data_IF_242428374386
#
_entry.id   IF_242428374386
#
_cell.length_a   1.000
_cell.length_b   1.000
_cell.length_c   1.000
_cell.angle_alpha   90.00
_cell.angle_beta   90.00
_cell.angle_gamma   90.00
#
_symmetry.space_group_name_H-M   'P 1'
#
loop_
_entity.id
_entity.type
_entity.pdbx_description
1 polymer ?
#
# COMPACT_ATOMS: atom_id res chain seq x y z
N UNK A 1 -28.19 -18.99 38.35
CA UNK A 1 -26.95 -18.62 37.59
C UNK A 1 -26.05 -19.39 37.15
N UNK A 2 -25.16 -20.40 38.23
CA UNK A 2 -24.19 -20.52 38.00
C UNK A 2 -24.03 -22.31 37.00
N UNK A 3 -25.37 -22.12 36.54
CA UNK A 3 -25.65 -23.24 35.23
C UNK A 3 -25.56 -22.47 33.82
N UNK A 4 -26.20 -21.10 33.75
CA UNK A 4 -26.35 -20.56 32.35
C UNK A 4 -24.61 -19.88 32.30
N UNK A 5 -24.34 -19.21 33.12
CA UNK A 5 -22.99 -18.72 33.19
C UNK A 5 -21.87 -20.09 32.48
N UNK A 6 -21.99 -21.64 33.07
CA UNK A 6 -20.68 -22.75 32.12
C UNK A 6 -21.69 -22.64 31.06
N UNK A 7 -22.75 -22.71 30.57
CA UNK A 7 -22.97 -23.07 29.18
C UNK A 7 -22.96 -21.75 28.04
N UNK A 8 -22.64 -20.56 28.90
CA UNK A 8 -22.42 -19.39 28.12
C UNK A 8 -20.91 -19.27 27.59
N UNK A 9 -19.75 -20.19 28.44
CA UNK A 9 -18.37 -19.87 28.62
C UNK A 9 -18.34 -21.57 27.63
N UNK A 10 -18.99 -22.29 27.39
CA UNK A 10 -18.58 -23.48 26.96
C UNK A 10 -19.26 -22.54 25.26
N UNK A 11 -20.19 -22.13 25.16
CA UNK A 11 -20.45 -21.88 23.77
C UNK A 11 -19.46 -20.81 23.20
N UNK A 12 -19.24 -19.93 24.06
CA UNK A 12 -18.21 -18.82 23.33
C UNK A 12 -16.44 -19.79 23.18
N UNK A 13 -16.23 -20.50 24.49
CA UNK A 13 -14.99 -21.50 24.29
C UNK A 13 -15.05 -22.07 22.71
N UNK A 14 -16.07 -22.74 22.17
CA UNK A 14 -16.49 -23.98 21.01
C UNK A 14 -16.68 -22.98 19.83
N UNK A 15 -17.22 -21.94 20.32
CA UNK A 15 -17.49 -21.29 19.23
C UNK A 15 -15.82 -20.06 18.40
N UNK A 16 -15.71 -19.64 19.29
CA UNK A 16 -13.67 -19.22 19.34
C UNK A 16 -12.84 -20.42 18.54
N UNK A 17 -13.13 -21.57 19.59
CA UNK A 17 -11.84 -22.78 18.33
C UNK A 17 -12.52 -22.61 17.12
N UNK A 18 -13.55 -23.13 16.91
CA UNK A 18 -14.28 -23.15 15.71
C UNK A 18 -13.73 -22.04 14.47
N UNK A 19 -13.80 -21.03 14.61
CA UNK A 19 -13.57 -19.94 13.99
C UNK A 19 -12.00 -19.71 13.91
N UNK A 20 -11.24 -20.08 14.94
CA UNK A 20 -9.91 -20.04 14.79
C UNK A 20 -9.31 -21.34 13.89
N UNK A 21 -10.01 -22.36 14.06
CA UNK A 21 -10.06 -23.75 13.42
C UNK A 21 -10.00 -23.17 11.84
N UNK A 22 -11.60 -22.50 11.23
CA UNK A 22 -11.69 -22.40 10.11
C UNK A 22 -10.68 -21.32 9.28
N UNK A 23 -10.42 -20.21 10.11
CA UNK A 23 -9.51 -19.29 9.81
C UNK A 23 -8.09 -20.10 9.93
N UNK A 24 -7.40 -20.90 10.55
CA UNK A 24 -6.43 -21.61 10.30
C UNK A 24 -6.48 -22.49 8.82
N UNK A 25 -7.63 -22.99 8.82
CA UNK A 25 -7.71 -24.22 7.26
C UNK A 25 -7.22 -22.96 6.22
N UNK A 26 -9.04 -22.12 6.37
CA UNK A 26 -8.42 -20.78 5.16
C UNK A 26 -7.35 -20.37 4.80
N UNK A 27 -6.42 -20.59 5.74
CA UNK A 27 -4.88 -19.94 5.38
C UNK A 27 -3.87 -21.07 4.64
N UNK A 28 -4.09 -21.96 4.62
CA UNK A 28 -3.79 -23.43 3.90
C UNK A 28 -4.14 -23.10 2.49
N UNK A 29 -2.87 -24.27 1.50
CA UNK A 29 -3.26 -24.35 0.10
C UNK A 29 -4.34 -25.13 0.23
N UNK A 30 -5.05 -26.04 0.84
CA UNK A 30 -6.21 -26.61 0.51
C UNK A 30 -7.50 -26.00 0.75
N UNK A 31 -7.36 -24.66 1.55
CA UNK A 31 -8.89 -23.73 2.14
C UNK A 31 -8.72 -22.72 1.20
N UNK A 32 -7.39 -22.26 0.63
CA UNK A 32 -7.77 -21.11 -0.27
C UNK A 32 -8.87 -21.07 -1.35
N UNK A 33 -9.02 -22.55 -2.12
CA UNK A 33 -10.18 -22.28 -2.90
C UNK A 33 -11.40 -21.80 -2.35
N UNK A 34 -11.76 -22.12 -0.75
CA UNK A 34 -13.26 -21.83 -0.24
C UNK A 34 -12.96 -20.22 -0.10
N UNK A 35 -11.81 -19.49 0.21
CA UNK A 35 -11.81 -18.24 0.31
C UNK A 35 -12.23 -17.71 -0.97
N UNK A 36 -11.88 -18.39 -2.37
CA UNK A 36 -12.28 -17.90 -3.87
C UNK A 36 -13.72 -18.00 -3.95
N UNK A 37 -14.73 -18.73 -2.94
CA UNK A 37 -15.89 -19.19 -3.12
C UNK A 37 -16.54 -18.06 -2.37
N UNK A 38 -16.12 -17.19 -0.94
CA UNK A 38 -16.79 -16.05 -0.91
C UNK A 38 -16.75 -15.38 -0.97
N UNK A 39 -16.56 -14.94 -2.56
CA UNK A 39 -15.98 -13.73 -2.69
C UNK A 39 -17.10 -12.52 -2.47
N UNK A 40 -16.65 -11.22 -2.34
CA UNK A 40 -17.12 -10.45 -1.92
C UNK A 40 -17.77 -10.08 -0.33
N UNK A 41 -16.52 -10.99 0.06
CA UNK A 41 -16.68 -10.60 2.06
C UNK A 41 -16.10 -9.26 2.00
N UNK A 42 -16.38 -8.57 3.09
CA UNK A 42 -16.04 -6.68 3.66
C UNK A 42 -14.26 -7.15 3.89
N UNK A 43 -13.87 -6.75 2.89
CA UNK A 43 -12.29 -6.54 3.58
C UNK A 43 -11.18 -7.44 2.66
N UNK A 44 -11.91 -8.00 1.80
CA UNK A 44 -10.86 -9.17 1.46
C UNK A 44 -10.97 -8.87 -0.61
N UNK A 45 -10.15 -8.07 -0.95
CA UNK A 45 -9.90 -8.03 -2.66
C UNK A 45 -9.21 -8.98 -3.15
N UNK A 46 -10.17 -10.36 -3.52
CA UNK A 46 -9.13 -11.10 -4.44
C UNK A 46 -9.91 -10.71 -6.04
N UNK A 47 -8.93 -9.88 -6.30
CA UNK A 47 -8.85 -9.37 -7.93
C UNK A 47 -8.04 -10.71 -8.29
N UNK A 48 -9.16 -11.53 -8.95
CA UNK A 48 -9.21 -12.74 -9.65
C UNK A 48 -7.81 -12.40 -10.61
N UNK A 49 -7.33 -13.76 -11.01
CA UNK A 49 -6.16 -14.30 -11.83
C UNK A 49 -6.45 -13.57 -13.09
N UNK A 50 -8.13 -12.96 -13.28
CA UNK A 50 -8.48 -12.72 -15.05
C UNK A 50 -8.25 -11.18 -15.05
N UNK A 51 -8.60 -10.53 -13.74
CA UNK A 51 -9.13 -8.90 -13.87
C UNK A 51 -8.77 -7.92 -15.08
N UNK A 52 -9.19 -7.28 -15.59
CA UNK A 52 -9.50 -6.62 -16.41
C UNK A 52 -8.24 -5.12 -15.80
N UNK A 53 -7.35 -3.91 -16.76
CA UNK A 53 -6.90 -2.99 -16.25
C UNK A 53 -8.29 -2.60 -16.01
N UNK A 54 -9.37 -2.05 -16.46
CA UNK A 54 -10.70 -1.37 -15.97
C UNK A 54 -10.86 -2.00 -14.70
N UNK A 55 -11.18 -3.18 -14.35
CA UNK A 55 -11.63 -3.39 -12.97
C UNK A 55 -10.65 -3.07 -11.68
N UNK A 56 -9.29 -3.51 -12.62
CA UNK A 56 -8.09 -3.10 -10.97
C UNK A 56 -8.47 -1.27 -10.63
N UNK A 57 -8.35 -0.75 -11.57
CA UNK A 57 -8.41 0.60 -11.96
C UNK A 57 -9.96 0.98 -11.18
N UNK A 58 -11.01 0.44 -11.31
CA UNK A 58 -12.41 1.03 -10.70
C UNK A 58 -11.91 0.68 -9.21
N UNK A 59 -11.71 -0.63 -8.59
CA UNK A 59 -11.69 -0.94 -7.52
C UNK A 59 -10.41 -0.37 -6.46
N UNK A 60 -9.26 0.34 -6.96
CA UNK A 60 -8.61 1.31 -6.51
C UNK A 60 -9.22 2.66 -6.82
N UNK A 61 -9.88 3.03 -7.70
CA UNK A 61 -10.34 4.18 -7.19
C UNK A 61 -11.47 4.15 -6.21
N UNK A 62 -12.66 3.04 -6.18
CA UNK A 62 -13.45 2.87 -5.18
C UNK A 62 -12.68 2.89 -3.64
N UNK A 63 -11.76 2.08 -3.62
CA UNK A 63 -10.98 2.06 -1.91
C UNK A 63 -10.61 3.63 -1.98
N UNK A 64 -9.85 4.33 -2.96
CA UNK A 64 -8.95 5.45 -2.81
C UNK A 64 -10.29 6.55 -2.22
N UNK A 65 -11.80 6.70 -3.05
CA UNK A 65 -12.49 7.23 -2.51
C UNK A 65 -13.00 7.47 -1.28
N UNK A 66 -13.13 5.97 -0.72
CA UNK A 66 -13.74 5.83 0.58
C UNK A 66 -12.74 6.57 1.75
N UNK A 67 -11.18 6.35 1.84
CA UNK A 67 -10.61 6.47 2.18
C UNK A 67 -9.89 8.25 2.22
N UNK A 68 -10.16 9.07 1.17
CA UNK A 68 -10.23 10.51 1.52
C UNK A 68 -11.45 11.38 1.37
N UNK A 69 -12.83 10.88 1.82
CA UNK A 69 -13.93 10.91 1.96
C UNK A 69 -14.14 12.34 2.89
N UNK A 70 -13.02 12.43 3.91
CA UNK A 70 -12.78 13.34 4.61
C UNK A 70 -11.66 14.69 3.94
N UNK A 71 -11.16 14.30 3.23
CA UNK A 71 -10.31 15.33 2.57
C UNK A 71 -10.72 16.40 1.75
N UNK A 72 -10.78 17.44 2.32
CA UNK A 72 -11.26 18.82 1.94
C UNK A 72 -10.42 19.33 1.13
N UNK A 73 -8.90 19.25 1.26
CA UNK A 73 -7.87 19.86 0.78
C UNK A 73 -7.08 19.49 -0.10
N UNK A 74 -6.75 20.66 -1.38
CA UNK A 74 -6.04 20.01 -2.20
C UNK A 74 -4.43 19.95 -1.69
N UNK A 75 -3.93 18.77 -2.75
CA UNK A 75 -2.02 18.84 -2.27
C UNK A 75 -1.56 19.95 -3.20
N UNK A 76 -0.47 20.47 -2.96
CA UNK A 76 0.23 21.37 -3.22
C UNK A 76 0.97 20.66 -5.14
N UNK A 77 1.14 19.48 -4.75
CA UNK A 77 2.09 18.80 -6.03
C UNK A 77 1.54 17.27 -5.47
N UNK A 78 1.07 16.59 -6.74
CA UNK A 78 0.97 15.38 -6.73
C UNK A 78 2.27 14.42 -7.12
N UNK A 79 3.52 14.49 -5.83
CA UNK A 79 4.83 13.80 -6.57
C UNK A 79 4.58 11.99 -6.23
N UNK A 80 5.20 11.70 -6.49
CA UNK A 80 5.65 10.08 -6.89
C UNK A 80 7.17 9.58 -6.81
N UNK A 81 7.78 9.79 -5.85
CA UNK A 81 9.42 9.78 -5.97
C UNK A 81 9.57 10.86 -7.12
N UNK A 82 10.41 10.37 -8.18
CA UNK A 82 11.03 12.11 -9.16
C UNK A 82 9.91 12.16 -10.49
N UNK A 83 7.90 11.41 -10.00
CA UNK A 83 7.56 11.13 -10.81
C UNK A 83 6.51 11.67 -10.59
N UNK A 84 5.36 12.41 -11.31
CA UNK A 84 4.25 12.85 -11.23
C UNK A 84 3.11 12.20 -11.56
N UNK A 85 2.27 11.81 -10.19
CA UNK A 85 0.84 11.23 -10.69
C UNK A 85 -0.10 11.73 -11.53
N UNK A 86 -0.95 10.84 -12.41
CA UNK A 86 -1.87 11.68 -13.16
C UNK A 86 -1.36 12.44 -14.48
N UNK A 87 0.28 12.09 -14.58
CA UNK A 87 1.18 13.21 -15.68
C UNK A 87 2.38 11.85 -16.36
N UNK A 88 2.39 11.01 -15.31
CA UNK A 88 3.71 10.41 -15.66
C UNK A 88 3.66 9.64 -16.76
N UNK A 89 4.24 8.60 -17.49
CA UNK A 89 3.60 7.97 -18.29
C UNK A 89 4.47 6.44 -17.84
N UNK A 90 4.11 5.18 -18.85
CA UNK A 90 4.96 3.90 -18.85
C UNK A 90 6.46 4.58 -19.32
N UNK A 91 6.47 5.16 -19.55
CA UNK A 91 8.29 5.61 -20.31
C UNK A 91 8.91 5.92 -19.64
N UNK A 92 7.62 7.42 -18.81
CA UNK A 92 8.37 8.09 -17.83
C UNK A 92 9.08 7.05 -16.18
N UNK A 93 8.00 5.75 -16.53
CA UNK A 93 8.37 5.14 -15.15
C UNK A 93 9.66 4.05 -15.68
N UNK A 94 9.81 3.76 -17.07
CA UNK A 94 11.15 2.86 -17.45
C UNK A 94 12.50 3.54 -17.19
N UNK A 95 12.01 5.42 -18.15
CA UNK A 95 13.03 6.27 -18.02
C UNK A 95 13.99 6.21 -16.67
N UNK A 96 12.96 6.27 -15.69
CA UNK A 96 13.11 6.86 -13.62
C UNK A 96 13.85 5.34 -13.42
N UNK A 97 13.66 4.18 -13.50
CA UNK A 97 14.17 2.79 -13.70
C UNK A 97 15.24 3.22 -13.80
N UNK A 98 15.67 3.13 -14.64
CA UNK A 98 16.98 2.94 -15.80
C UNK A 98 18.05 3.83 -15.31
N UNK A 99 17.43 5.14 -15.25
CA UNK A 99 18.30 6.28 -14.17
C UNK A 99 18.84 5.30 -12.81
N UNK A 100 18.39 4.81 -12.16
CA UNK A 100 18.48 4.43 -10.72
C UNK A 100 18.99 3.01 -10.79
N UNK A 101 19.68 2.48 -11.90
CA UNK A 101 20.12 1.35 -12.26
C UNK A 101 19.00 0.10 -12.52
N UNK A 102 17.86 0.39 -12.32
CA UNK A 102 16.94 -0.85 -12.66
C UNK A 102 16.48 -0.94 -13.56
N UNK A 103 15.73 -1.92 -13.78
CA UNK A 103 14.76 -2.43 -14.76
C UNK A 103 13.18 -3.23 -14.47
N UNK A 104 12.49 -2.89 -15.49
CA UNK A 104 10.97 -2.85 -15.29
C UNK A 104 10.65 -3.83 -16.43
N UNK A 105 9.55 -4.99 -15.69
CA UNK A 105 8.75 -5.87 -16.52
C UNK A 105 7.66 -5.32 -16.39
N UNK A 106 6.21 -5.68 -17.44
CA UNK A 106 5.09 -5.27 -17.48
C UNK A 106 3.96 -6.16 -16.59
N UNK A 107 3.77 -6.48 -16.27
CA UNK A 107 2.33 -7.13 -14.86
C UNK A 107 0.94 -6.87 -15.01
N UNK A 108 0.29 -8.06 -14.55
CA UNK A 108 -1.16 -7.33 -14.51
C UNK A 108 -1.91 -7.43 -15.58
N UNK A 109 -1.41 -8.27 -16.76
CA UNK A 109 -2.13 -7.97 -18.12
C UNK A 109 -1.97 -6.64 -18.39
N UNK A 110 -0.52 -6.13 -18.60
CA UNK A 110 0.05 -4.61 -18.84
C UNK A 110 -0.45 -3.66 -17.90
N UNK A 111 -1.38 -4.21 -17.04
CA UNK A 111 -1.94 -2.77 -16.32
C UNK A 111 -0.56 -2.29 -15.17
N UNK A 112 0.41 -2.79 -15.16
CA UNK A 112 0.98 -2.51 -14.04
C UNK A 112 2.76 -2.80 -14.75
N UNK A 113 3.66 -1.93 -14.32
CA UNK A 113 4.91 -2.21 -14.10
C UNK A 113 5.87 -2.35 -12.40
N UNK A 114 6.38 -3.61 -12.45
CA UNK A 114 7.17 -4.18 -11.41
C UNK A 114 8.94 -3.71 -12.12
N UNK A 115 9.59 -2.79 -11.39
CA UNK A 115 10.73 -2.74 -11.40
C UNK A 115 11.40 -3.13 -10.00
N UNK A 116 12.89 -3.82 -10.07
CA UNK A 116 13.76 -4.13 -9.57
C UNK A 116 15.25 -3.82 -10.57
N UNK A 117 16.02 -4.57 -9.75
CA UNK A 117 17.42 -4.51 -9.44
C UNK A 117 18.28 -3.47 -9.69
N UNK A 118 17.63 -2.17 -8.93
CA UNK A 118 18.01 -0.53 -8.99
C UNK A 118 19.69 -0.72 -7.69
N UNK A 119 20.49 0.17 -8.48
CA UNK A 119 21.60 0.38 -8.04
C UNK A 119 21.49 0.50 -6.73
N UNK A 120 22.60 0.00 -5.91
CA UNK A 120 22.65 0.13 -4.39
C UNK A 120 22.23 1.86 -3.79
N UNK A 121 23.30 2.82 -4.58
CA UNK A 121 22.93 4.31 -4.38
C UNK A 121 21.21 4.82 -4.43
N UNK A 122 20.60 4.25 -5.10
CA UNK A 122 19.39 4.60 -5.10
C UNK A 122 18.51 4.24 -3.54
N UNK A 123 19.08 3.17 -3.06
CA UNK A 123 18.01 2.84 -1.77
C UNK A 123 16.68 2.23 -2.05
N UNK A 124 16.59 1.92 -3.42
CA UNK A 124 15.43 1.42 -3.58
C UNK A 124 15.74 0.02 -3.72
N UNK A 125 14.70 -1.14 -3.61
CA UNK A 125 14.39 -2.80 -3.89
C UNK A 125 13.55 -3.22 -4.65
N UNK A 126 12.32 -2.21 -4.91
CA UNK A 126 11.41 -2.72 -5.87
C UNK A 126 10.59 -1.34 -5.97
N UNK A 127 10.11 -1.03 -7.26
CA UNK A 127 8.94 -0.60 -7.41
C UNK A 127 7.94 -0.86 -8.00
N UNK A 128 6.37 -0.55 -8.28
CA UNK A 128 5.18 -1.34 -8.89
C UNK A 128 4.46 -0.02 -8.94
N UNK A 129 4.71 0.12 -10.22
CA UNK A 129 3.75 1.11 -10.60
C UNK A 129 2.35 1.22 -11.60
N UNK A 130 1.31 1.46 -10.99
CA UNK A 130 0.06 1.15 -12.08
C UNK A 130 -0.69 2.53 -12.72
N UNK A 131 -1.08 1.86 -13.84
CA UNK A 131 -1.63 3.25 -14.95
C UNK A 131 -3.29 2.79 -15.06
N UNK A 132 -4.05 3.89 -15.53
CA UNK A 132 -5.45 4.40 -15.73
C UNK A 132 -4.92 3.91 -17.04
N UNK A 133 -6.14 3.39 -18.40
CA UNK A 133 -6.33 2.94 -19.22
C UNK A 133 -5.58 4.07 -20.22
N UNK A 134 -5.77 5.26 -19.94
CA UNK A 134 -5.14 6.36 -20.63
C UNK A 134 -3.35 6.29 -20.75
N UNK A 135 -3.44 5.53 -19.98
CA UNK A 135 -2.01 4.93 -19.94
C UNK A 135 -0.86 6.04 -19.35
N UNK A 136 -1.50 6.85 -18.33
CA UNK A 136 -1.24 8.15 -16.93
C UNK A 136 -1.46 7.21 -15.93
N UNK A 137 0.17 7.33 -14.72
CA UNK A 137 0.60 6.81 -13.59
C UNK A 137 -0.37 6.99 -12.15
N UNK A 138 -1.10 6.18 -11.94
CA UNK A 138 -2.37 6.47 -11.12
C UNK A 138 -1.98 5.65 -9.35
N UNK A 139 -0.60 4.95 -9.73
CA UNK A 139 -0.06 4.78 -8.05
C UNK A 139 1.33 3.90 -7.86
N UNK A 140 1.75 4.25 -7.28
CA UNK A 140 3.30 3.80 -7.25
C UNK A 140 3.51 3.39 -5.66
N UNK A 141 4.16 2.39 -5.45
CA UNK A 141 4.50 1.89 -4.62
C UNK A 141 5.91 1.75 -4.73
N UNK A 142 6.97 1.45 -3.84
CA UNK A 142 8.41 2.04 -3.99
C UNK A 142 8.70 0.89 -1.79
N UNK A 143 10.18 0.31 -2.29
CA UNK A 143 10.18 -0.08 -1.31
C UNK A 143 11.62 0.09 -1.06
N UNK A 144 12.41 0.37 -0.24
CA UNK A 144 13.78 0.51 0.71
C UNK A 144 14.40 -0.44 1.66
N UNK A 145 15.16 -1.33 1.10
CA UNK A 145 15.70 -2.56 2.51
C UNK A 145 16.39 -1.73 2.93
N UNK A 146 17.20 -1.41 4.25
CA UNK A 146 17.65 -0.73 4.79
C UNK A 146 18.06 -1.08 6.52
N UNK A 147 19.05 -0.51 6.81
CA UNK A 147 19.08 -0.92 8.47
C UNK A 147 18.61 -0.11 8.91
N UNK A 148 18.27 -0.45 10.76
CA UNK A 148 16.91 0.40 11.31
C UNK A 148 17.70 2.05 11.22
N UNK A 149 18.91 2.12 11.09
CA UNK A 149 19.60 3.69 11.54
C UNK A 149 19.38 4.26 9.84
N UNK A 150 19.43 3.89 9.04
CA UNK A 150 18.85 4.34 7.30
C UNK A 150 18.02 4.38 7.03
N UNK A 151 16.86 3.41 7.81
CA UNK A 151 15.79 3.44 7.69
C UNK A 151 14.93 4.63 8.69
N UNK A 152 15.16 4.88 9.91
CA UNK A 152 14.72 6.14 10.27
C UNK A 152 15.65 7.36 9.63
N UNK A 153 16.45 7.49 9.34
CA UNK A 153 16.72 8.61 8.50
C UNK A 153 16.57 9.03 7.15
N UNK A 154 16.15 7.70 6.33
CA UNK A 154 15.65 7.72 5.05
C UNK A 154 13.87 8.11 5.12
N UNK A 155 13.09 7.82 6.16
CA UNK A 155 11.76 7.87 6.68
C UNK A 155 11.94 9.54 6.37
N UNK A 156 13.05 9.75 7.58
CA UNK A 156 12.24 11.70 7.69
C UNK A 156 12.49 12.83 7.00
N UNK A 157 13.76 12.13 6.25
CA UNK A 157 14.07 12.96 4.68
C UNK A 157 12.81 12.80 3.61
N UNK A 158 11.86 11.62 4.07
CA UNK A 158 10.56 11.03 2.84
C UNK A 158 10.08 12.11 3.32
N UNK A 159 9.90 12.17 4.26
CA UNK A 159 8.81 12.51 5.23
C UNK A 159 8.65 14.13 4.73
N UNK A 160 10.03 15.11 5.27
CA UNK A 160 10.24 16.17 5.23
C UNK A 160 10.06 16.82 3.93
N UNK A 161 10.55 15.88 2.48
CA UNK A 161 10.27 16.30 1.33
C UNK A 161 9.08 15.99 1.00
N UNK A 162 7.64 15.53 1.55
CA UNK A 162 6.20 15.16 1.08
C UNK A 162 6.09 16.24 1.93
N UNK A 163 6.46 16.68 3.20
CA UNK A 163 5.68 18.36 3.28
C UNK A 163 6.02 19.67 2.99
N UNK A 164 6.80 19.38 2.43
CA UNK A 164 7.59 20.32 1.42
C UNK A 164 6.40 20.29 0.21
N UNK A 165 6.54 19.08 -0.04
CA UNK A 165 5.86 18.77 -1.64
C UNK A 165 4.38 19.30 -1.89
N UNK A 166 3.77 18.67 -0.84
CA UNK A 166 2.30 18.13 -1.03
C UNK A 166 1.41 18.96 -0.13
N UNK A 167 2.05 18.99 1.28
CA UNK A 167 1.53 19.85 2.31
C UNK A 167 2.20 19.13 3.61
N UNK A 168 1.11 19.45 4.84
CA UNK A 168 1.44 18.75 6.00
C UNK A 168 0.63 17.31 6.46
N UNK A 169 1.90 16.49 7.30
CA UNK A 169 1.21 15.15 7.58
C UNK A 169 -0.43 15.38 8.08
N UNK A 170 -1.68 14.21 7.51
CA UNK A 170 -3.01 14.54 7.90
C UNK A 170 -3.06 13.30 8.86
N UNK A 171 -2.62 12.32 8.86
CA UNK A 171 -2.20 11.42 10.12
C UNK A 171 -1.04 10.56 10.26
N UNK A 172 -0.90 10.24 11.51
CA UNK A 172 0.11 9.67 12.14
C UNK A 172 -0.29 8.44 12.45
N UNK A 173 0.38 7.04 12.46
CA UNK A 173 0.14 5.86 13.05
C UNK A 173 1.49 5.16 13.30
N UNK A 174 1.22 4.78 14.93
CA UNK A 174 2.26 4.01 15.29
C UNK A 174 3.29 5.37 16.16
N UNK A 175 4.56 5.06 16.75
CA UNK A 175 5.14 6.02 17.48
C UNK A 175 6.45 6.65 16.30
N UNK A 176 6.49 7.40 16.86
CA UNK A 176 8.33 8.40 16.25
C UNK A 176 9.15 6.82 15.93
N UNK A 177 9.53 6.78 14.70
CA UNK A 177 10.40 5.77 14.51
C UNK A 177 12.34 6.12 15.50
N UNK A 178 12.64 5.24 16.20
CA UNK A 178 13.78 4.77 16.61
C UNK A 178 14.52 3.50 16.48
N UNK A 179 15.75 3.23 17.18
CA UNK A 179 16.52 2.41 16.90
C UNK A 179 15.96 1.20 17.64
N UNK A 180 15.61 1.47 19.06
CA UNK A 180 15.07 0.82 20.15
C UNK A 180 13.24 0.41 19.73
N UNK A 181 12.52 1.15 18.85
CA UNK A 181 11.39 0.52 18.17
C UNK A 181 11.56 -0.20 17.10
N UNK A 182 12.25 -0.08 16.43
CA UNK A 182 12.58 -1.01 15.75
C UNK A 182 13.63 -2.21 15.63
N UNK A 183 14.06 -2.17 16.32
CA UNK A 183 14.31 -3.46 17.51
C UNK A 183 13.59 -4.78 17.42
N UNK A 184 12.20 -4.27 17.79
CA UNK A 184 10.97 -5.03 18.22
C UNK A 184 10.43 -5.54 16.62
N UNK A 185 10.12 -6.65 16.46
CA UNK A 185 10.15 -7.27 15.50
C UNK A 185 8.54 -7.02 14.92
N UNK A 186 8.22 -6.57 13.65
CA UNK A 186 6.84 -6.05 13.44
C UNK A 186 6.35 -4.89 13.67
N UNK A 187 7.02 -3.81 14.84
CA UNK A 187 7.52 -2.49 15.17
C UNK A 187 6.63 -1.62 13.84
N UNK A 188 5.81 -0.37 13.91
CA UNK A 188 5.65 0.14 12.36
C UNK A 188 5.39 1.34 13.13
N UNK A 189 6.02 2.20 12.29
CA UNK A 189 5.79 3.89 12.26
C UNK A 189 5.32 4.18 10.63
N UNK A 190 3.89 4.90 11.00
CA UNK A 190 3.49 5.84 9.19
C UNK A 190 3.56 6.95 9.51
N UNK A 191 3.29 7.61 8.25
CA UNK A 191 2.51 9.01 8.13
C UNK A 191 1.78 9.25 6.68
N UNK A 192 0.54 9.52 6.82
CA UNK A 192 -0.55 9.70 5.44
C UNK A 192 -0.51 11.21 5.82
N UNK A 193 -0.26 11.36 3.78
CA UNK A 193 -0.78 12.65 3.28
C UNK A 193 -2.09 12.54 2.69
N UNK A 194 -3.41 12.84 3.08
CA UNK A 194 -4.67 12.54 2.41
C UNK A 194 -5.13 13.75 2.52
N UNK A 195 -5.36 14.09 0.77
CA UNK A 195 -5.70 14.99 0.11
C UNK A 195 -6.50 14.58 -1.03
N UNK A 196 -7.84 15.84 -1.00
CA UNK A 196 -9.28 15.59 -2.15
C UNK A 196 -8.91 14.27 -2.85
N UNK A 197 -7.44 14.85 -3.72
CA UNK A 197 -7.57 13.39 -4.75
C UNK A 197 -6.07 12.97 -4.78
N UNK A 198 -5.61 12.92 -3.57
CA UNK A 198 -4.04 12.72 -3.13
C UNK A 198 -3.65 11.61 -2.52
N UNK A 199 -3.61 10.13 -2.16
CA UNK A 199 -2.66 9.88 -1.06
C UNK A 199 -1.25 9.64 -0.83
N UNK A 200 -0.50 9.88 -0.19
CA UNK A 200 0.60 9.08 -0.14
C UNK A 200 0.88 8.57 1.57
N UNK A 201 1.57 7.64 1.31
CA UNK A 201 1.46 6.74 2.70
C UNK A 201 2.95 6.38 2.66
N UNK A 202 3.33 6.90 4.05
CA UNK A 202 5.19 7.08 4.32
C UNK A 202 5.43 6.02 5.80
N UNK A 203 5.77 4.30 5.47
CA UNK A 203 5.67 3.49 6.60
C UNK A 203 7.55 3.21 6.37
N UNK A 204 7.51 3.38 7.90
CA UNK A 204 9.41 2.28 8.30
C UNK A 204 8.32 0.83 8.75
N UNK A 205 9.28 -0.56 8.53
CA UNK A 205 8.73 -1.54 10.14
C UNK A 205 9.96 -2.73 9.30
N UNK A 206 9.77 -3.11 10.94
CA UNK A 206 10.55 -4.14 10.86
C UNK A 206 10.30 -5.55 10.62
N UNK A 207 10.80 -6.21 9.73
CA UNK A 207 10.43 -7.52 9.32
C UNK A 207 10.72 -8.83 9.93
N UNK A 208 11.50 -8.72 11.35
CA UNK A 208 12.26 -9.18 11.95
C UNK A 208 13.01 -10.13 10.90
N UNK A 209 13.61 -11.08 10.60
CA UNK A 209 14.84 -11.74 10.21
C UNK A 209 14.70 -11.32 8.56
N UNK A 210 13.84 -10.64 7.97
CA UNK A 210 13.86 -10.00 7.00
C UNK A 210 14.34 -8.33 6.43
N UNK A 211 15.10 -8.09 8.45
CA UNK A 211 15.50 -6.68 7.90
C UNK A 211 14.12 -5.76 8.43
N UNK A 212 14.85 -4.22 8.67
CA UNK A 212 13.73 -3.37 8.21
C UNK A 212 13.65 -2.48 7.00
N UNK A 213 12.67 -2.24 6.67
CA UNK A 213 11.89 -2.01 5.16
C UNK A 213 11.30 -0.64 5.32
N UNK A 214 11.60 0.16 4.46
CA UNK A 214 10.84 1.91 4.05
C UNK A 214 9.81 1.75 2.93
N UNK A 215 8.29 1.70 3.02
CA UNK A 215 8.06 1.67 2.10
C UNK A 215 7.03 2.86 1.85
N UNK A 216 6.75 3.76 0.75
CA UNK A 216 6.64 4.85 0.02
C UNK A 216 5.32 4.49 -1.00
N UNK A 217 4.51 4.71 -0.58
CA UNK A 217 2.71 4.37 -1.48
C UNK A 217 1.91 4.94 -1.87
N UNK A 218 1.84 6.08 -3.42
CA UNK A 218 1.42 7.02 -3.80
C UNK A 218 0.16 6.77 -4.92
N UNK A 219 -1.24 7.36 -4.19
CA UNK A 219 -2.18 7.27 -4.82
C UNK A 219 -2.97 8.85 -5.66
N UNK A 220 -3.52 8.34 -6.60
CA UNK A 220 -4.27 9.64 -7.09
C UNK A 220 -5.33 8.94 -7.82
N UNK A 221 -6.33 10.12 -7.23
CA UNK A 221 -7.96 9.81 -8.02
C UNK A 221 -7.68 11.12 -8.92
N UNK A 222 -7.78 10.81 -10.50
CA UNK A 222 -8.36 10.84 -11.93
C UNK A 222 -9.37 11.85 -11.08
N UNK A 223 -9.49 13.02 -12.00
CA UNK A 223 -10.63 14.56 -11.86
C UNK A 223 -11.80 13.25 -12.73
N UNK A 224 -13.10 12.84 -12.18
CA UNK A 224 -14.06 12.35 -12.25
C UNK A 224 -14.37 14.04 -13.50
N UNK A 225 -14.60 13.36 -14.91
CA UNK A 225 -15.20 14.47 -15.81
C UNK A 225 -16.31 13.73 -15.12
N UNK A 226 -17.20 14.73 -14.43
CA UNK A 226 -18.62 15.00 -14.80
C UNK A 226 -18.93 15.01 -15.76
N UNK A 227 -19.90 13.98 -16.16
CA UNK A 227 -20.94 13.84 -17.49
C UNK A 227 -21.27 15.31 -17.66
N UNK A 228 -20.16 16.12 -18.27
CA UNK A 228 -21.21 16.52 -19.11
C UNK A 228 -21.27 16.46 -20.50
N UNK A 229 -21.97 15.61 -20.79
CA UNK A 229 -22.61 14.90 -22.09
C UNK A 229 -23.73 14.26 -21.73
#
# INVERSE_FOLDING_TARGET
MRRWLKRALVTVSLGSALSVGLIGFAHTEAGRPLLGWMKGAPGCPMIEGDASPESIEAYRTRTLQKQLVHASEEAHLTPALDLSLGKSTRVDVKRFATRQGGRCEDTAKQAALRCVGFAASSRLSDVYAQFDPEGRLVALDSFSDLTAEAAIAYFAARRSELERKVGPVTKISGVSPSTAQLATPYARSAVEFEYKRYSAKLSVMNFGKRGTRVRQQYQWLAPSEVAAR
#
